data_IF_965109679186
#
_entry.id   IF_965109679186
#
_cell.length_a   1.000
_cell.length_b   1.000
_cell.length_c   1.000
_cell.angle_alpha   90.00
_cell.angle_beta   90.00
_cell.angle_gamma   90.00
#
_symmetry.space_group_name_H-M   'P 1'
#
loop_
_entity.id
_entity.type
_entity.pdbx_description
1 polymer ?
#
# COMPACT_ATOMS: atom_id res chain seq x y z
N UNK A 1 44.94 -42.73 -12.62
CA UNK A 1 43.64 -41.82 -11.67
C UNK A 1 44.49 -40.24 -10.65
N UNK A 2 44.72 -39.55 -11.68
CA UNK A 2 45.08 -38.20 -10.78
C UNK A 2 44.15 -37.38 -10.38
N UNK A 3 44.24 -37.28 -8.53
CA UNK A 3 43.34 -36.93 -7.84
C UNK A 3 43.29 -35.88 -8.48
N UNK A 4 43.85 -34.52 -9.25
CA UNK A 4 43.63 -33.32 -9.45
C UNK A 4 42.23 -33.48 -10.54
N UNK A 5 42.04 -34.32 -11.08
CA UNK A 5 41.39 -34.41 -12.46
C UNK A 5 39.97 -34.44 -11.77
N UNK A 6 40.07 -35.46 -10.78
CA UNK A 6 38.59 -36.15 -10.38
C UNK A 6 37.84 -34.80 -9.52
N UNK A 7 38.91 -34.27 -8.58
CA UNK A 7 38.45 -32.86 -8.18
C UNK A 7 37.71 -31.67 -8.68
N UNK A 8 38.05 -31.76 -10.06
CA UNK A 8 37.41 -30.38 -10.92
C UNK A 8 36.19 -31.22 -11.72
N UNK A 9 35.78 -32.25 -11.57
CA UNK A 9 34.95 -33.10 -11.86
C UNK A 9 33.37 -32.86 -10.99
N UNK A 10 33.93 -32.31 -9.77
CA UNK A 10 33.19 -31.83 -8.84
C UNK A 10 32.10 -30.94 -9.15
N UNK A 11 30.70 -30.76 -9.24
CA UNK A 11 29.60 -29.56 -9.41
C UNK A 11 30.14 -28.66 -8.80
N UNK A 12 30.62 -28.36 -7.60
CA UNK A 12 30.95 -27.46 -6.51
C UNK A 12 32.19 -26.80 -7.38
N UNK A 13 33.08 -27.04 -7.49
CA UNK A 13 33.83 -26.82 -8.02
C UNK A 13 34.12 -25.91 -9.20
N UNK A 14 33.36 -26.25 -10.12
CA UNK A 14 32.65 -25.67 -11.34
C UNK A 14 32.11 -24.19 -11.20
N UNK A 15 31.15 -24.37 -10.06
CA UNK A 15 30.42 -23.23 -9.47
C UNK A 15 31.10 -22.33 -8.98
N UNK A 16 32.26 -22.45 -8.50
CA UNK A 16 33.25 -21.44 -8.02
C UNK A 16 34.16 -20.53 -8.91
N UNK A 17 34.69 -21.23 -10.10
CA UNK A 17 34.98 -20.86 -11.19
C UNK A 17 34.13 -20.03 -12.29
N UNK A 18 33.23 -19.68 -11.52
CA UNK A 18 32.18 -18.46 -12.44
C UNK A 18 32.82 -17.17 -12.51
N UNK A 19 33.54 -16.97 -14.06
CA UNK A 19 33.85 -15.38 -13.79
C UNK A 19 33.26 -14.06 -13.34
N UNK A 20 34.15 -13.73 -12.37
CA UNK A 20 33.73 -12.70 -11.39
C UNK A 20 32.76 -11.04 -12.21
N UNK A 21 32.62 -11.68 -13.40
CA UNK A 21 31.38 -10.49 -14.38
C UNK A 21 29.89 -9.96 -13.81
N UNK A 22 29.18 -11.21 -12.83
CA UNK A 22 28.39 -10.56 -12.55
C UNK A 22 28.03 -10.39 -11.54
N UNK A 23 28.85 -10.22 -10.36
CA UNK A 23 29.02 -9.79 -9.04
C UNK A 23 28.79 -8.19 -9.00
N UNK A 24 28.92 -7.43 -9.49
CA UNK A 24 29.22 -5.81 -9.59
C UNK A 24 27.69 -5.32 -9.89
N UNK A 25 27.29 -5.85 -10.96
CA UNK A 25 26.22 -5.19 -11.80
C UNK A 25 25.11 -5.83 -10.58
N UNK A 26 25.04 -7.09 -10.20
CA UNK A 26 23.97 -7.66 -9.99
C UNK A 26 23.93 -6.76 -8.23
N UNK A 27 25.00 -6.62 -7.38
CA UNK A 27 24.90 -5.61 -6.48
C UNK A 27 24.91 -4.37 -6.33
N UNK A 28 25.04 -3.86 -7.04
CA UNK A 28 24.77 -2.23 -7.83
C UNK A 28 22.70 -2.44 -8.13
N UNK A 29 22.60 -3.03 -8.75
CA UNK A 29 21.25 -3.39 -8.97
C UNK A 29 19.78 -3.64 -7.88
N UNK A 30 20.79 -4.70 -6.73
CA UNK A 30 19.83 -4.73 -5.47
C UNK A 30 20.16 -3.52 -4.46
N UNK A 31 21.14 -2.60 -4.33
CA UNK A 31 21.39 -1.31 -3.47
C UNK A 31 20.28 -0.63 -4.32
N UNK A 32 20.32 -0.37 -5.61
CA UNK A 32 19.55 0.66 -6.52
C UNK A 32 17.85 -0.02 -6.74
N UNK A 33 17.29 -0.82 -6.88
CA UNK A 33 16.41 -1.05 -6.40
C UNK A 33 15.56 -1.13 -4.88
N UNK A 34 16.18 -1.41 -4.32
CA UNK A 34 15.93 -1.22 -2.72
C UNK A 34 16.11 0.23 -2.55
N UNK A 35 16.81 0.90 -2.80
CA UNK A 35 17.27 2.40 -2.17
C UNK A 35 15.82 3.20 -2.63
N UNK A 36 15.85 2.81 -4.57
CA UNK A 36 14.76 3.57 -4.96
C UNK A 36 12.99 2.92 -4.20
N UNK A 37 12.63 1.57 -3.88
CA UNK A 37 11.42 1.72 -3.52
C UNK A 37 11.88 2.01 -1.88
N UNK A 38 12.71 2.39 -1.16
CA UNK A 38 12.82 3.56 0.46
C UNK A 38 12.31 4.74 -0.01
N UNK A 39 13.14 5.12 -0.78
CA UNK A 39 12.89 6.85 -1.64
C UNK A 39 11.70 7.08 -1.59
N UNK A 40 10.66 6.15 -2.68
CA UNK A 40 9.14 6.17 -2.85
C UNK A 40 8.29 5.67 -2.00
N UNK A 41 8.86 4.71 -1.24
CA UNK A 41 8.25 4.60 0.31
C UNK A 41 7.89 5.81 1.36
N UNK A 42 9.15 6.62 1.45
CA UNK A 42 9.23 7.63 2.01
C UNK A 42 8.50 8.83 1.57
N UNK A 43 8.36 9.05 0.38
CA UNK A 43 7.58 9.93 -0.63
C UNK A 43 6.21 9.82 -0.22
N UNK A 44 5.69 8.66 -0.54
CA UNK A 44 4.18 8.22 -0.41
C UNK A 44 3.45 8.60 1.13
N UNK A 45 4.70 7.88 1.76
CA UNK A 45 4.27 7.77 3.35
C UNK A 45 4.28 9.52 4.03
N UNK A 46 4.78 10.46 3.43
CA UNK A 46 5.34 11.60 3.86
C UNK A 46 3.78 12.40 3.25
N UNK A 47 3.29 11.83 2.39
CA UNK A 47 2.59 12.94 1.66
C UNK A 47 1.27 12.48 2.05
N UNK A 48 1.32 11.28 2.41
CA UNK A 48 -0.73 10.72 3.41
C UNK A 48 -0.38 11.11 4.33
N UNK A 49 0.74 11.92 5.15
CA UNK A 49 0.89 12.11 6.56
C UNK A 49 0.18 13.94 5.89
N UNK A 50 -0.24 14.21 5.20
CA UNK A 50 -0.26 16.42 4.78
C UNK A 50 -1.26 16.18 4.43
N UNK A 51 -2.00 15.37 4.11
CA UNK A 51 -3.48 15.06 3.46
C UNK A 51 -4.87 14.64 4.14
N UNK A 52 -5.64 15.58 4.86
CA UNK A 52 -6.97 15.27 5.07
C UNK A 52 -7.56 13.72 4.29
N UNK A 53 -7.73 13.54 5.06
CA UNK A 53 -8.37 11.42 4.86
C UNK A 53 -9.31 11.70 3.51
N UNK A 54 -10.69 12.55 3.80
CA UNK A 54 -11.60 12.87 2.95
C UNK A 54 -11.89 14.25 3.48
N UNK A 55 -12.01 14.82 2.67
CA UNK A 55 -13.11 16.42 2.85
C UNK A 55 -14.29 16.09 2.30
N UNK A 56 -14.89 16.50 3.47
CA UNK A 56 -16.51 16.23 3.74
C UNK A 56 -17.41 17.61 3.36
N UNK A 57 -18.45 17.43 2.81
CA UNK A 57 -19.23 19.00 2.65
C UNK A 57 -19.98 19.00 4.02
N UNK A 58 -19.59 20.17 4.55
CA UNK A 58 -20.32 20.93 6.03
C UNK A 58 -20.68 21.51 5.41
N UNK A 59 -21.82 21.99 6.47
CA UNK A 59 -22.65 22.81 6.42
C UNK A 59 -22.17 24.37 7.08
N UNK A 60 -21.80 25.56 6.51
CA UNK A 60 -20.99 26.78 6.86
C UNK A 60 -21.16 27.05 8.32
N UNK A 61 -22.21 26.85 9.17
CA UNK A 61 -22.60 27.05 10.65
C UNK A 61 -21.56 26.42 11.69
N UNK A 62 -20.89 25.05 10.68
CA UNK A 62 -19.51 23.98 11.45
C UNK A 62 -18.04 24.85 11.63
N UNK A 63 -17.70 25.77 12.31
CA UNK A 63 -16.81 26.24 12.34
C UNK A 63 -15.19 25.10 12.74
N UNK A 64 -14.34 25.30 12.31
CA UNK A 64 -13.18 24.89 12.70
C UNK A 64 -12.95 23.30 12.97
N UNK A 65 -12.95 22.96 14.60
CA UNK A 65 -13.11 21.60 14.93
C UNK A 65 -14.05 20.64 14.75
N UNK A 66 -15.37 21.35 14.53
CA UNK A 66 -16.31 20.66 14.19
C UNK A 66 -16.35 20.08 12.21
N UNK A 67 -15.75 20.73 11.77
CA UNK A 67 -15.52 20.49 10.27
C UNK A 67 -14.43 19.45 10.63
N UNK A 68 -12.93 19.69 10.89
CA UNK A 68 -12.31 18.03 11.21
C UNK A 68 -13.13 17.21 12.24
N UNK A 69 -14.16 17.03 12.95
CA UNK A 69 -14.80 16.42 13.43
C UNK A 69 -15.64 15.31 12.53
N UNK A 70 -16.10 16.05 11.70
CA UNK A 70 -17.04 15.80 10.55
C UNK A 70 -16.45 14.93 9.68
N UNK A 71 -15.01 15.27 8.98
CA UNK A 71 -14.48 14.77 8.08
C UNK A 71 -13.35 13.32 8.79
N UNK A 72 -13.20 13.40 9.73
CA UNK A 72 -12.82 11.48 10.27
C UNK A 72 -13.96 10.89 10.57
N UNK A 73 -15.28 11.33 10.51
CA UNK A 73 -15.92 10.50 11.04
C UNK A 73 -16.47 10.36 9.52
N UNK A 74 -16.74 11.45 8.38
CA UNK A 74 -16.90 10.29 7.17
C UNK A 74 -16.09 9.58 6.60
N UNK A 75 -14.37 9.29 7.25
CA UNK A 75 -13.74 8.45 6.79
C UNK A 75 -13.83 6.85 7.31
N UNK A 76 -14.56 6.80 8.71
CA UNK A 76 -14.46 6.21 9.31
C UNK A 76 -15.60 5.54 8.72
N UNK A 77 -16.90 6.22 8.49
CA UNK A 77 -18.12 5.56 8.06
C UNK A 77 -18.53 4.79 6.84
N UNK A 78 -18.62 3.79 6.86
CA UNK A 78 -19.36 3.66 5.09
C UNK A 78 -19.96 4.60 4.37
N UNK A 79 -19.57 4.79 2.97
CA UNK A 79 -19.92 5.86 2.43
C UNK A 79 -21.10 4.80 1.19
N UNK A 80 -21.60 5.54 0.88
CA UNK A 80 -22.56 5.10 -0.53
C UNK A 80 -22.36 6.14 -1.79
N UNK A 81 -22.60 5.67 -2.75
CA UNK A 81 -22.49 6.21 -4.24
C UNK A 81 -24.30 6.58 -4.72
N UNK A 82 -25.01 7.68 -4.92
CA UNK A 82 -25.96 7.98 -5.56
C UNK A 82 -25.78 8.78 -6.65
N UNK A 83 -26.63 8.41 -8.29
CA UNK A 83 -26.01 9.34 -9.12
C UNK A 83 -26.88 10.74 -8.98
N UNK A 84 -26.25 11.63 -9.39
CA UNK A 84 -27.05 13.57 -9.00
C UNK A 84 -27.95 13.62 -9.28
N UNK A 85 -28.75 12.64 -10.38
CA UNK A 85 -30.20 12.91 -10.72
C UNK A 85 -31.34 12.09 -9.95
N UNK A 86 -30.60 11.34 -8.86
CA UNK A 86 -31.53 10.28 -7.61
C UNK A 86 -31.71 11.38 -6.72
N UNK A 87 -32.32 10.94 -5.77
CA UNK A 87 -33.17 11.79 -4.54
C UNK A 87 -32.92 10.82 -3.53
N UNK A 88 -32.00 10.82 -2.09
CA UNK A 88 -31.69 10.46 -1.54
C UNK A 88 -32.57 9.22 -1.29
N UNK A 89 -32.70 7.95 -1.30
CA UNK A 89 -33.88 7.15 -0.71
C UNK A 89 -33.71 7.02 0.84
N UNK A 90 -35.04 7.43 1.23
CA UNK A 90 -35.43 7.08 3.13
C UNK A 90 -35.07 5.77 3.60
N UNK A 91 -35.41 4.75 2.58
CA UNK A 91 -35.17 3.10 3.46
C UNK A 91 -33.72 2.95 3.38
N UNK A 92 -33.34 2.18 4.91
CA UNK A 92 -32.27 2.27 5.26
C UNK A 92 -30.92 1.36 4.21
N UNK A 93 -32.47 0.21 3.93
CA UNK A 93 -31.87 -1.05 3.65
C UNK A 93 -31.74 -0.79 1.80
N UNK A 94 -32.41 0.09 1.41
CA UNK A 94 -32.01 0.21 -0.39
C UNK A 94 -30.38 1.06 0.16
N UNK A 95 -30.16 2.09 0.95
CA UNK A 95 -28.59 2.61 1.11
C UNK A 95 -27.86 1.64 1.31
N UNK A 96 -28.47 0.42 2.00
CA UNK A 96 -27.13 -0.84 2.62
C UNK A 96 -26.95 -1.16 1.40
N UNK A 97 -27.39 -1.42 0.27
CA UNK A 97 -26.70 -2.05 -0.84
C UNK A 97 -26.04 -1.36 -2.09
N UNK A 98 -26.10 -0.02 -2.15
CA UNK A 98 -25.10 0.77 -2.43
C UNK A 98 -23.85 1.24 -1.99
N UNK A 99 -23.60 0.81 -0.72
CA UNK A 99 -22.46 0.68 -0.06
C UNK A 99 -21.32 0.09 0.01
N UNK A 100 -20.02 0.87 -0.32
CA UNK A 100 -18.35 1.11 -0.42
C UNK A 100 -18.25 0.42 0.37
N UNK A 101 -17.88 -1.19 0.62
CA UNK A 101 -17.31 -1.51 1.99
C UNK A 101 -15.92 -1.61 2.10
N UNK A 102 -15.10 -1.53 1.06
CA UNK A 102 -14.04 -1.87 0.94
C UNK A 102 -13.14 -1.81 2.15
N UNK A 103 -12.88 -0.13 2.93
CA UNK A 103 -12.36 0.05 3.72
C UNK A 103 -12.79 -0.49 4.94
N UNK A 104 -13.06 -0.81 5.20
CA UNK A 104 -13.74 -1.13 6.51
C UNK A 104 -13.34 -2.93 6.82
N UNK A 105 -12.91 -3.90 5.71
CA UNK A 105 -11.98 -4.60 6.21
C UNK A 105 -10.97 -4.65 6.46
N UNK A 106 -10.13 -3.58 6.30
CA UNK A 106 -8.75 -3.63 6.84
C UNK A 106 -8.09 -3.20 7.86
N UNK A 107 -9.58 -2.69 8.37
CA UNK A 107 -8.95 -2.85 9.97
C UNK A 107 -9.26 -4.05 10.97
N UNK A 108 -10.24 -4.60 10.49
CA UNK A 108 -10.78 -5.80 11.34
C UNK A 108 -9.65 -6.57 11.17
N UNK A 109 -8.66 -6.68 10.15
CA UNK A 109 -7.50 -7.58 10.34
C UNK A 109 -6.59 -7.30 10.99
N UNK A 110 -6.48 -6.49 11.08
CA UNK A 110 -5.38 -5.39 12.09
C UNK A 110 -5.22 -6.04 14.11
N UNK A 111 -6.79 -5.94 14.26
CA UNK A 111 -7.11 -5.77 15.41
C UNK A 111 -7.15 -7.39 15.71
N UNK A 112 -7.13 -8.35 14.86
CA UNK A 112 -7.13 -9.99 15.15
C UNK A 112 -6.13 -10.72 15.25
N UNK A 113 -4.94 -10.10 14.97
CA UNK A 113 -3.27 -10.69 15.04
C UNK A 113 -2.35 -9.74 16.10
#
# INVERSE_FOLDING_TARGET
>A
MNVVSFARDLPWIQSLSKPNDDQHVDRLNHRYTVGIILVFGMIVTGGHFMSNRVTCWVPAQFKGSYAEYTNNYCWISNTYYIHVNNTIPDSEYVRGKATIEYYNAFQLFLQHN
#
